data_IF_684699474140
#
_entry.id   IF_684699474140
#
_cell.length_a   1.000
_cell.length_b   1.000
_cell.length_c   1.000
_cell.angle_alpha   90.00
_cell.angle_beta   90.00
_cell.angle_gamma   90.00
#
_symmetry.space_group_name_H-M   'P 1'
#
loop_
_entity.id
_entity.type
_entity.pdbx_description
1 polymer ?
#
# COMPACT_ATOMS: atom_id res chain seq x y z
N UNK A 1 -9.54 7.63 0.04
CA UNK A 1 -9.97 6.70 0.16
C UNK A 1 -10.35 6.26 1.63
N UNK A 2 -10.55 6.23 2.34
CA UNK A 2 -10.10 5.71 4.05
C UNK A 2 -10.31 4.35 3.86
N UNK A 3 -11.38 3.43 3.43
CA UNK A 3 -10.98 1.88 3.50
C UNK A 3 -10.35 1.25 3.04
N UNK A 4 -9.70 1.42 1.77
CA UNK A 4 -8.81 0.99 0.71
C UNK A 4 -7.28 0.66 1.58
N UNK A 5 -7.56 2.34 2.51
CA UNK A 5 -6.05 2.37 3.33
C UNK A 5 -6.15 1.62 4.45
N UNK A 6 -7.39 1.38 5.57
CA UNK A 6 -7.61 0.52 6.66
C UNK A 6 -7.50 -0.97 5.78
N UNK A 7 -8.02 -1.66 4.94
CA UNK A 7 -7.56 -2.61 4.22
C UNK A 7 -6.13 -3.19 4.07
N UNK A 8 -5.33 -2.46 3.69
CA UNK A 8 -3.98 -2.54 3.08
C UNK A 8 -3.17 -2.39 4.90
N UNK A 9 -3.09 -1.56 5.54
CA UNK A 9 -2.82 -1.34 7.02
C UNK A 9 -3.20 -2.51 7.57
N UNK A 10 -4.39 -3.07 7.45
CA UNK A 10 -4.73 -4.50 8.22
C UNK A 10 -3.74 -5.43 7.73
N UNK A 11 -3.70 -5.52 6.73
CA UNK A 11 -3.09 -6.91 6.08
C UNK A 11 -1.36 -6.53 6.15
N UNK A 12 -0.99 -5.32 5.67
CA UNK A 12 0.46 -4.87 6.41
C UNK A 12 0.83 -5.43 8.08
N UNK A 13 -0.27 -5.59 8.88
CA UNK A 13 -0.10 -5.57 10.03
C UNK A 13 0.08 -7.35 10.19
N UNK A 14 -0.25 -8.42 9.54
CA UNK A 14 -0.32 -9.56 9.46
C UNK A 14 1.59 -10.19 8.88
N UNK A 15 2.07 -9.05 8.19
CA UNK A 15 3.28 -9.24 7.65
C UNK A 15 4.38 -9.10 8.70
N UNK A 16 5.09 -9.78 8.17
CA UNK A 16 6.97 -9.58 8.86
C UNK A 16 7.17 -8.94 8.44
N UNK A 17 8.17 -8.03 8.81
CA UNK A 17 9.65 -6.92 8.79
C UNK A 17 9.98 -7.18 7.18
N UNK A 18 10.22 -6.70 6.34
CA UNK A 18 10.90 -6.84 4.95
C UNK A 18 9.66 -7.83 3.92
N UNK A 19 8.90 -7.87 4.39
CA UNK A 19 7.78 -8.51 3.43
C UNK A 19 7.03 -7.67 2.66
N UNK A 20 6.82 -7.82 1.74
CA UNK A 20 6.11 -7.17 0.70
C UNK A 20 4.56 -7.36 0.25
N UNK A 21 3.72 -6.55 0.09
CA UNK A 21 2.50 -7.28 -0.02
C UNK A 21 2.14 -6.00 -1.38
N UNK A 22 1.73 -6.58 -2.05
CA UNK A 22 0.82 -6.40 -3.70
C UNK A 22 -0.36 -5.81 -3.27
N UNK A 23 -0.94 -4.40 -3.90
CA UNK A 23 -1.84 -4.26 -3.81
C UNK A 23 -2.59 -3.88 -5.17
N UNK A 24 -3.65 -3.75 -5.20
CA UNK A 24 -4.44 -3.60 -6.72
C UNK A 24 -5.39 -2.32 -6.39
N UNK A 25 -5.39 -1.46 -6.97
CA UNK A 25 -5.91 0.12 -6.73
C UNK A 25 -6.46 0.47 -7.84
N UNK A 26 -7.86 0.68 -7.54
CA UNK A 26 -8.51 1.79 -8.82
C UNK A 26 -7.71 2.95 -9.02
N UNK A 27 -7.95 3.86 -10.20
CA UNK A 27 -7.59 5.25 -10.75
C UNK A 27 -8.24 5.98 -9.56
N UNK A 28 -7.56 7.34 -9.82
CA UNK A 28 -8.11 8.16 -9.06
C UNK A 28 -7.93 8.20 -7.37
N UNK A 29 -8.76 8.44 -6.65
CA UNK A 29 -8.45 8.70 -4.75
C UNK A 29 -7.24 7.29 -4.61
N UNK A 30 -8.19 6.19 -4.59
CA UNK A 30 -7.19 5.00 -4.45
C UNK A 30 -5.76 5.41 -4.34
N UNK A 31 -4.85 5.44 -5.64
CA UNK A 31 -3.47 5.48 -6.10
C UNK A 31 -3.10 6.70 -5.92
N UNK A 32 -3.52 7.49 -5.22
CA UNK A 32 -3.19 8.91 -4.73
C UNK A 32 -3.01 8.56 -3.24
N UNK A 33 -3.69 8.09 -2.76
CA UNK A 33 -4.03 7.85 -0.75
C UNK A 33 -3.87 6.86 -0.60
N UNK A 34 -3.27 5.81 -0.50
CA UNK A 34 -2.98 4.65 -0.24
C UNK A 34 -1.52 4.62 -0.53
N UNK A 35 -0.80 5.19 -1.31
CA UNK A 35 0.86 5.00 -0.85
C UNK A 35 1.02 6.16 0.06
N UNK A 36 0.71 7.07 -0.21
CA UNK A 36 0.95 8.29 0.97
C UNK A 36 1.19 7.70 2.40
N UNK A 37 -0.31 7.38 2.41
CA UNK A 37 -0.76 6.90 3.87
C UNK A 37 -0.20 5.85 4.65
N UNK A 38 0.48 5.17 3.31
CA UNK A 38 1.83 3.66 3.93
C UNK A 38 2.75 4.27 4.65
N UNK A 39 3.47 4.97 3.28
CA UNK A 39 4.43 6.14 4.03
C UNK A 39 4.63 6.84 4.54
N UNK A 40 2.80 8.01 4.95
CA UNK A 40 3.05 8.63 6.64
C UNK A 40 3.13 7.36 7.77
N UNK A 41 3.04 5.94 7.79
CA UNK A 41 2.98 4.76 8.73
C UNK A 41 3.80 4.32 8.48
N UNK A 42 5.04 5.09 7.88
CA UNK A 42 6.71 4.41 8.09
C UNK A 42 7.08 3.19 7.01
N UNK A 43 5.93 2.93 5.91
CA UNK A 43 6.13 1.71 5.61
C UNK A 43 6.82 1.83 4.03
N UNK A 44 7.79 1.71 3.19
CA UNK A 44 8.10 1.51 2.03
C UNK A 44 7.29 1.21 0.96
N UNK A 45 6.78 2.42 -0.27
CA UNK A 45 6.35 2.17 -1.51
C UNK A 45 7.44 1.62 -2.21
N UNK A 46 7.96 0.54 -2.74
CA UNK A 46 8.62 -0.07 -3.71
C UNK A 46 8.38 0.32 -5.40
N UNK A 47 6.57 0.02 -5.68
CA UNK A 47 6.50 0.42 -6.64
C UNK A 47 5.04 0.66 -6.97
N UNK A 48 4.77 1.87 -7.93
CA UNK A 48 3.32 1.95 -8.74
C UNK A 48 3.73 1.52 -10.12
N UNK A 49 2.54 0.56 -10.38
CA UNK A 49 2.62 0.30 -12.00
C UNK A 49 1.26 0.56 -12.36
N UNK A 50 0.66 0.76 -13.55
CA UNK A 50 -0.49 0.93 -14.18
C UNK A 50 -0.79 -0.43 -14.39
N UNK A 51 -1.39 -1.73 -14.61
CA UNK A 51 -2.17 -2.81 -14.85
C UNK A 51 -3.25 -2.70 -15.77
N UNK A 52 -3.79 -2.96 -16.66
CA UNK A 52 -4.80 -2.24 -17.28
C UNK A 52 -5.42 -1.11 -17.17
N UNK A 53 -6.78 -1.32 -15.99
CA UNK A 53 -7.18 -0.22 -15.50
C UNK A 53 -6.92 0.22 -14.39
N UNK A 54 -6.38 -0.63 -13.73
CA UNK A 54 -6.21 -0.44 -12.41
C UNK A 54 -4.60 0.00 -11.82
N UNK A 55 -3.69 0.38 -10.84
CA UNK A 55 -2.61 0.16 -10.16
C UNK A 55 -1.73 -1.18 -9.53
N UNK A 56 -0.81 -1.61 -9.59
CA UNK A 56 -0.56 -2.37 -8.88
C UNK A 56 1.13 -1.42 -8.03
N UNK A 57 0.82 -1.78 -6.42
CA UNK A 57 1.46 -0.93 -5.92
C UNK A 57 1.94 -1.99 -4.83
N UNK A 58 3.60 -1.71 -4.74
CA UNK A 58 4.19 -3.22 -3.85
C UNK A 58 4.76 -2.36 -2.75
N UNK A 59 4.48 -2.66 -1.44
CA UNK A 59 4.61 -2.13 -0.28
C UNK A 59 5.16 -3.06 0.69
N UNK A 60 6.34 -2.44 1.33
CA UNK A 60 7.52 -3.23 1.98
C UNK A 60 6.97 -2.98 3.67
N UNK A 61 6.22 -3.93 4.37
CA UNK A 61 6.32 -3.75 5.76
C UNK A 61 7.37 -3.63 6.57
N UNK A 62 7.80 -2.16 7.58
CA UNK A 62 8.66 -1.77 8.18
C UNK A 62 9.02 -1.95 9.58
N UNK A 63 8.40 -3.05 10.09
CA UNK A 63 8.58 -2.16 11.81
C UNK A 63 7.66 -0.67 11.85
N UNK A 64 7.61 -0.97 13.50
CA UNK A 64 6.98 0.54 13.25
C UNK A 64 7.62 0.67 15.14
N UNK A 65 8.14 1.11 15.19
CA UNK A 65 8.31 1.07 16.94
C UNK A 65 7.45 1.60 18.10
#
# INVERSE_FOLDING_TARGET
>A
CPYNFVKTKLKLETLEQGQVLSVLLDDGDPIRNVPRSVQNEGHTVLSQERVDHAYRVLIRREESD
#
